data_IF_062749339837
#
_entry.id   IF_062749339837
#
_cell.length_a   1.000
_cell.length_b   1.000
_cell.length_c   1.000
_cell.angle_alpha   90.00
_cell.angle_beta   90.00
_cell.angle_gamma   90.00
#
_symmetry.space_group_name_H-M   'P 1'
#
loop_
_entity.id
_entity.type
_entity.pdbx_description
1 polymer ?
#
# COMPACT_ATOMS: atom_id res chain seq x y z
N UNK A 1 31.07 0.15 30.26
CA UNK A 1 30.49 0.54 28.83
C UNK A 1 29.11 1.53 28.76
N UNK A 2 29.53 2.63 28.45
CA UNK A 2 28.26 3.50 28.11
C UNK A 2 27.26 2.65 27.08
N UNK A 3 26.45 2.58 26.70
CA UNK A 3 25.34 2.16 25.93
C UNK A 3 25.25 3.32 25.01
N UNK A 4 25.43 3.18 23.43
CA UNK A 4 25.82 4.85 22.86
C UNK A 4 24.65 5.09 22.84
N UNK A 5 24.08 6.68 22.63
CA UNK A 5 22.61 6.90 22.23
C UNK A 5 21.36 6.48 21.44
N UNK A 6 21.74 5.82 20.46
CA UNK A 6 21.25 5.20 19.20
C UNK A 6 20.76 3.91 19.91
N UNK A 7 21.77 2.78 20.40
CA UNK A 7 20.93 1.44 21.35
C UNK A 7 20.11 1.66 22.42
N UNK A 8 20.23 2.93 22.74
CA UNK A 8 19.39 3.09 24.06
C UNK A 8 17.53 3.56 23.36
N UNK A 9 17.69 4.60 22.88
CA UNK A 9 16.67 4.77 21.96
C UNK A 9 15.73 3.76 21.10
N UNK A 10 16.65 3.02 19.76
CA UNK A 10 16.58 1.61 19.68
C UNK A 10 15.70 0.55 20.24
N UNK A 11 16.07 0.56 21.79
CA UNK A 11 15.79 -0.47 22.71
C UNK A 11 14.48 -0.30 23.03
N UNK A 12 14.70 1.47 23.34
CA UNK A 12 13.02 1.74 23.83
C UNK A 12 12.04 1.65 22.95
N UNK A 13 12.05 1.83 21.37
CA UNK A 13 11.58 1.31 20.87
C UNK A 13 11.14 0.30 20.22
N UNK A 14 11.75 -0.98 20.40
CA UNK A 14 11.26 -2.56 20.44
C UNK A 14 10.69 -2.40 21.39
N UNK A 15 10.95 -2.21 22.99
CA UNK A 15 9.57 -2.03 23.98
C UNK A 15 8.62 -1.98 23.65
N UNK A 16 8.32 -0.29 22.76
CA UNK A 16 7.02 -0.23 22.18
C UNK A 16 6.58 -1.11 21.29
N UNK A 17 7.12 -1.63 20.66
CA UNK A 17 6.71 -2.63 19.33
C UNK A 17 6.49 -3.63 19.82
N UNK A 18 7.10 -4.19 21.06
CA UNK A 18 6.52 -5.31 21.54
C UNK A 18 5.37 -5.61 22.04
N UNK A 19 5.28 -4.31 23.09
CA UNK A 19 3.89 -3.82 23.36
C UNK A 19 2.69 -3.93 22.49
N UNK A 20 2.92 -2.69 21.48
CA UNK A 20 2.47 -2.79 20.03
C UNK A 20 1.86 -4.40 19.56
N UNK A 21 2.41 -5.07 19.36
CA UNK A 21 2.17 -6.23 18.70
C UNK A 21 1.38 -7.19 19.50
N UNK A 22 1.04 -7.04 20.71
CA UNK A 22 0.28 -8.08 21.80
C UNK A 22 -0.76 -7.35 21.73
N UNK A 23 -1.08 -6.35 21.56
CA UNK A 23 -2.23 -5.23 21.89
C UNK A 23 -2.87 -5.29 19.93
N UNK A 24 -2.04 -5.47 19.03
CA UNK A 24 -2.28 -5.21 17.69
C UNK A 24 -1.65 -6.22 16.78
N UNK A 25 -1.86 -7.47 17.08
CA UNK A 25 -0.93 -8.63 16.06
C UNK A 25 -0.91 -8.90 14.54
N UNK A 26 -1.90 -8.54 14.27
CA UNK A 26 -2.06 -8.54 12.83
C UNK A 26 -1.63 -7.02 12.24
N UNK A 27 -1.37 -6.50 12.78
CA UNK A 27 -0.83 -4.74 12.12
C UNK A 27 0.72 -4.86 12.22
N UNK A 28 0.79 -5.55 13.46
CA UNK A 28 2.45 -5.62 13.78
C UNK A 28 2.98 -6.74 12.85
N UNK A 29 1.86 -7.94 12.54
CA UNK A 29 2.42 -8.62 11.61
C UNK A 29 2.70 -7.97 10.06
N UNK A 30 1.73 -7.02 9.77
CA UNK A 30 2.04 -6.44 8.67
C UNK A 30 3.12 -5.50 8.50
N UNK A 31 3.47 -5.18 9.86
CA UNK A 31 4.27 -3.94 9.81
C UNK A 31 5.48 -4.54 9.57
N UNK A 32 5.98 -5.68 9.97
CA UNK A 32 7.16 -6.29 9.87
C UNK A 32 7.42 -6.76 8.42
N UNK A 33 6.02 -7.35 7.85
CA UNK A 33 6.14 -8.02 6.87
C UNK A 33 6.79 -6.77 5.82
N UNK A 34 5.64 -5.87 5.76
CA UNK A 34 6.57 -4.60 4.82
C UNK A 34 7.55 -3.70 4.97
N UNK A 35 8.12 -3.90 6.56
CA UNK A 35 9.62 -3.42 7.25
C UNK A 35 10.98 -4.53 6.22
N UNK A 36 10.65 -5.92 6.02
CA UNK A 36 11.60 -6.81 5.41
C UNK A 36 10.90 -6.39 3.82
N UNK A 37 10.51 -6.13 3.30
CA UNK A 37 10.16 -5.96 1.87
C UNK A 37 9.42 -7.42 1.62
N UNK A 38 8.60 -8.07 2.23
CA UNK A 38 8.02 -9.44 2.08
C UNK A 38 6.86 -9.18 1.39
N UNK A 39 6.47 -10.44 0.51
CA UNK A 39 5.29 -9.92 -0.14
C UNK A 39 4.54 -10.83 0.35
N UNK A 40 3.05 -10.62 0.32
CA UNK A 40 2.15 -11.78 0.78
C UNK A 40 1.93 -12.48 0.44
N UNK A 41 2.16 -13.88 1.44
CA UNK A 41 2.12 -15.32 1.08
C UNK A 41 1.43 -15.97 -0.22
N UNK A 42 0.12 -15.14 -0.53
CA UNK A 42 -0.83 -15.58 -1.62
C UNK A 42 -0.59 -15.17 -2.76
N UNK A 43 0.41 -13.86 -3.00
CA UNK A 43 0.20 -13.00 -3.83
C UNK A 43 0.89 -13.59 -5.35
N UNK A 44 1.84 -14.35 -4.99
CA UNK A 44 2.08 -15.01 -7.00
C UNK A 44 0.81 -15.76 -7.00
N UNK A 45 0.25 -16.75 -6.03
CA UNK A 45 -0.84 -17.51 -6.73
C UNK A 45 -2.08 -16.63 -7.12
N UNK A 46 -2.60 -15.80 -6.36
CA UNK A 46 -3.63 -14.61 -6.82
C UNK A 46 -3.17 -13.84 -8.20
N UNK A 47 -1.87 -13.56 -8.15
CA UNK A 47 -1.25 -13.12 -9.27
C UNK A 47 -1.42 -13.75 -10.78
N UNK A 48 -0.60 -15.40 -10.61
CA UNK A 48 -1.14 -15.56 -12.11
C UNK A 48 -2.61 -16.40 -12.00
N UNK A 49 -3.08 -16.75 -11.18
CA UNK A 49 -4.89 -16.73 -11.31
C UNK A 49 -5.24 -15.41 -12.31
N UNK A 50 -5.32 -14.05 -11.74
CA UNK A 50 -5.56 -13.32 -12.51
C UNK A 50 -4.89 -13.19 -13.92
N UNK A 51 -3.32 -13.69 -13.66
CA UNK A 51 -3.19 -13.43 -15.44
C UNK A 51 -3.85 -15.00 -16.18
N UNK A 52 -3.57 -15.67 -15.66
CA UNK A 52 -4.38 -16.47 -16.40
C UNK A 52 -6.36 -16.51 -16.66
N UNK A 53 -6.61 -15.57 -16.11
CA UNK A 53 -8.24 -15.01 -16.05
C UNK A 53 -8.30 -14.30 -17.39
N UNK A 54 -7.47 -13.57 -17.52
CA UNK A 54 -7.70 -12.20 -18.63
C UNK A 54 -7.06 -13.04 -20.12
N UNK A 55 -5.68 -13.95 -20.15
CA UNK A 55 -5.60 -14.86 -21.51
C UNK A 55 -7.04 -15.64 -21.95
N UNK A 56 -7.90 -16.02 -20.74
CA UNK A 56 -8.86 -16.86 -21.15
C UNK A 56 -10.00 -16.03 -21.61
N UNK A 57 -9.81 -14.68 -21.13
CA UNK A 57 -11.13 -13.40 -21.40
C UNK A 57 -10.14 -12.14 -22.28
N UNK A 58 -10.45 -12.75 -23.83
CA UNK A 58 -9.66 -11.58 -24.43
C UNK A 58 -10.51 -10.21 -24.50
N UNK A 59 -9.76 -9.14 -24.21
CA UNK A 59 -10.43 -7.82 -23.92
C UNK A 59 -9.46 -6.97 -25.03
N UNK A 60 -9.98 -5.96 -25.78
CA UNK A 60 -9.50 -5.17 -26.60
C UNK A 60 -9.47 -3.45 -25.85
N UNK A 61 -8.44 -3.81 -25.22
CA UNK A 61 -8.16 -2.71 -24.39
C UNK A 61 -6.96 -1.82 -24.50
N UNK A 62 -6.38 -0.55 -24.11
CA UNK A 62 -5.44 -0.24 -24.08
C UNK A 62 -4.45 -0.33 -23.46
N UNK A 63 -3.25 -0.94 -22.74
CA UNK A 63 -2.48 -1.13 -21.95
C UNK A 63 -2.29 -0.40 -20.91
N UNK A 64 -2.81 1.28 -21.02
CA UNK A 64 -3.00 2.13 -19.62
C UNK A 64 -4.21 1.41 -18.93
N UNK A 65 -5.19 1.26 -19.97
CA UNK A 65 -6.78 0.52 -18.93
C UNK A 65 -6.05 -1.03 -18.41
N UNK A 66 -5.48 -1.60 -18.59
CA UNK A 66 -4.96 -3.05 -18.62
C UNK A 66 -4.50 -2.92 -17.16
N UNK A 67 -3.44 -2.01 -17.24
CA UNK A 67 -2.49 -1.16 -15.85
C UNK A 67 -3.27 -0.96 -14.98
N UNK A 68 -4.67 -0.31 -15.27
CA UNK A 68 -5.27 0.64 -13.97
C UNK A 68 -6.20 -0.96 -13.29
N UNK A 69 -6.83 -2.09 -14.45
CA UNK A 69 -7.50 -3.18 -14.12
C UNK A 69 -6.02 -4.12 -12.72
N UNK A 70 -4.94 -4.09 -13.19
CA UNK A 70 -4.08 -4.43 -12.73
C UNK A 70 -3.88 -4.05 -10.86
N UNK A 71 -3.84 -2.54 -10.98
CA UNK A 71 -3.96 -1.85 -9.96
C UNK A 71 -4.96 -2.25 -9.53
N UNK A 72 -6.08 -2.23 -9.69
CA UNK A 72 -7.34 -2.69 -9.28
C UNK A 72 -7.70 -4.23 -8.64
N UNK A 73 -6.82 -5.46 -9.34
CA UNK A 73 -6.58 -6.44 -8.79
C UNK A 73 -5.85 -6.93 -7.67
N UNK A 74 -4.46 -5.73 -7.87
CA UNK A 74 -3.45 -6.08 -6.38
C UNK A 74 -3.68 -5.01 -5.83
N UNK A 75 -4.08 -4.27 -5.37
CA UNK A 75 -4.62 -2.60 -4.65
C UNK A 75 -5.18 -3.59 -3.08
N UNK A 76 -6.17 -4.66 -3.05
CA UNK A 76 -6.18 -5.32 -2.38
C UNK A 76 -5.62 -6.08 -1.65
N UNK A 77 -4.27 -6.40 -2.14
CA UNK A 77 -3.63 -7.67 -2.07
C UNK A 77 -1.95 -6.95 -1.23
N UNK A 78 -2.01 -5.53 -1.82
CA UNK A 78 -0.93 -4.62 -1.61
C UNK A 78 -0.99 -3.91 -0.61
N UNK A 79 -1.37 -3.46 0.33
CA UNK A 79 -1.46 -2.40 1.75
C UNK A 79 -0.36 -1.48 1.63
N UNK A 80 1.10 -1.65 1.40
CA UNK A 80 2.50 -1.31 0.73
C UNK A 80 2.17 -0.34 -0.44
N UNK A 81 0.90 -0.49 -1.26
CA UNK A 81 1.04 0.49 -2.12
C UNK A 81 1.04 2.19 -1.80
N UNK A 82 1.84 3.18 -1.87
CA UNK A 82 2.10 4.15 -1.97
C UNK A 82 2.47 4.79 -3.70
N UNK A 83 1.34 4.91 -4.32
CA UNK A 83 0.97 5.41 -5.47
C UNK A 83 0.74 6.82 -5.99
N UNK A 84 1.24 7.17 -6.97
CA UNK A 84 0.64 8.99 -7.52
C UNK A 84 0.49 8.69 -8.74
N UNK A 85 0.38 10.33 -9.63
CA UNK A 85 0.66 11.05 -11.15
C UNK A 85 0.71 12.33 -10.77
N UNK A 86 1.79 12.63 -11.23
CA UNK A 86 1.84 14.06 -11.61
C UNK A 86 0.75 14.74 -12.49
N UNK A 87 -0.24 15.04 -12.02
CA UNK A 87 -1.72 16.17 -12.40
C UNK A 87 -2.13 14.94 -13.68
N UNK A 88 -1.52 13.85 -13.63
CA UNK A 88 -1.84 12.80 -14.87
C UNK A 88 -2.68 11.38 -14.60
N UNK A 89 -3.44 11.46 -13.03
CA UNK A 89 -3.76 10.48 -12.90
C UNK A 89 -5.52 10.22 -14.08
N UNK A 90 -6.37 10.82 -13.74
CA UNK A 90 -7.45 10.73 -15.42
C UNK A 90 -6.61 10.11 -16.76
N UNK A 91 -5.49 10.15 -16.80
CA UNK A 91 -4.50 9.90 -17.96
C UNK A 91 -4.30 8.97 -18.03
N UNK A 92 -3.07 8.62 -16.77
CA UNK A 92 -2.53 7.68 -16.84
C UNK A 92 -3.33 6.52 -15.87
N UNK A 93 -4.47 6.61 -15.55
CA UNK A 93 -5.38 5.72 -15.08
C UNK A 93 -4.80 4.96 -13.41
N UNK A 94 -4.21 5.82 -12.62
CA UNK A 94 -3.68 5.01 -11.45
C UNK A 94 -4.68 4.85 -10.34
N UNK A 95 -5.45 5.53 -10.59
CA UNK A 95 -6.47 5.70 -9.19
C UNK A 95 -7.50 4.39 -9.57
N UNK A 96 -7.81 3.52 -8.03
CA UNK A 96 -8.03 2.44 -8.38
C UNK A 96 -9.30 2.40 -7.06
N UNK A 97 -10.12 1.27 -6.76
CA UNK A 97 -11.46 1.41 -6.01
C UNK A 97 -11.18 1.95 -4.74
N UNK A 98 -10.04 1.24 -4.14
CA UNK A 98 -9.80 1.98 -2.68
C UNK A 98 -8.36 2.85 -2.70
N UNK A 99 -8.27 3.67 -3.82
CA UNK A 99 -7.35 4.46 -3.56
C UNK A 99 -8.07 5.85 -2.55
N UNK A 100 -6.68 6.08 -1.48
CA UNK A 100 -7.46 7.43 -0.82
C UNK A 100 -6.11 8.48 -0.99
N UNK A 101 -6.29 9.52 -1.44
CA UNK A 101 -5.56 10.51 -1.13
C UNK A 101 -4.75 11.30 0.10
N UNK A 102 -3.54 11.34 -0.14
CA UNK A 102 -3.23 11.04 1.47
C UNK A 102 -3.17 13.15 2.20
N UNK A 103 -3.61 14.02 1.07
CA UNK A 103 -3.75 15.09 1.60
C UNK A 103 -5.74 15.65 2.02
N UNK A 104 -6.36 14.12 1.20
CA UNK A 104 -7.46 14.32 1.91
C UNK A 104 -8.02 14.35 3.15
N UNK A 105 -8.76 15.35 3.89
CA UNK A 105 -8.92 15.42 5.14
C UNK A 105 -10.05 14.39 5.08
N UNK A 106 -10.46 13.38 5.92
CA UNK A 106 -11.24 12.42 6.35
C UNK A 106 -12.25 12.75 7.17
N UNK A 107 -12.03 14.26 8.39
CA UNK A 107 -12.37 14.77 9.51
C UNK A 107 -12.97 15.88 8.65
N UNK A 108 -12.99 16.47 7.14
CA UNK A 108 -13.78 17.11 6.58
C UNK A 108 -13.43 18.75 6.94
N UNK A 109 -12.48 18.77 7.28
CA UNK A 109 -11.84 20.44 7.59
C UNK A 109 -11.06 20.79 5.85
N UNK A 110 -11.93 20.77 4.77
CA UNK A 110 -11.37 21.82 3.44
C UNK A 110 -10.27 22.70 4.71
N UNK A 111 -9.01 22.47 3.65
CA UNK A 111 -7.82 23.08 4.08
C UNK A 111 -7.93 24.59 2.79
N UNK A 112 -7.91 26.08 3.27
CA UNK A 112 -8.96 26.94 2.57
C UNK A 112 -7.78 27.02 1.53
N UNK A 113 -7.04 25.94 0.86
CA UNK A 113 -5.68 27.09 -0.23
C UNK A 113 -5.76 25.82 -1.38
N UNK A 114 -6.88 25.02 -1.42
CA UNK A 114 -7.16 24.37 -2.94
C UNK A 114 -8.20 24.79 -3.54
N UNK A 115 -8.25 25.75 -4.03
CA UNK A 115 -8.91 26.30 -5.68
C UNK A 115 -8.20 26.68 -6.05
N UNK A 116 -7.59 26.40 -7.19
CA UNK A 116 -7.16 26.45 -8.58
C UNK A 116 -6.97 25.39 -9.44
#
# INVERSE_FOLDING_TARGET
MRKKPGQAKEAAWNEKFAAYAKAFPQEAAEYTRRMKGEMPADFDAKANEFIAKLQANPAKIASRKASQNAIEAFGPLLPEFLGGSADLAPSNLTIWSGSKAINEDTAGKLHPLRRA
#
